data_IF_354090369716
#
_entry.id   IF_354090369716
#
_cell.length_a   1.000
_cell.length_b   1.000
_cell.length_c   1.000
_cell.angle_alpha   90.00
_cell.angle_beta   90.00
_cell.angle_gamma   90.00
#
_symmetry.space_group_name_H-M   'P 1'
#
loop_
_entity.id
_entity.type
_entity.pdbx_description
1 polymer ?
#
# COMPACT_ATOMS: atom_id res chain seq x y z
N UNK A 1 3.89 8.42 10.40
CA UNK A 1 3.29 7.07 11.04
C UNK A 1 4.46 6.43 11.37
N UNK A 2 4.18 5.34 12.40
CA UNK A 2 5.12 4.00 12.96
C UNK A 2 4.81 2.72 11.79
N UNK A 3 6.07 2.12 12.12
CA UNK A 3 5.45 0.40 11.76
C UNK A 3 3.53 -0.12 12.28
N UNK A 4 4.38 -0.23 13.40
CA UNK A 4 2.42 -0.86 13.82
C UNK A 4 1.62 -0.25 13.61
N UNK A 5 1.37 1.28 13.28
CA UNK A 5 0.13 1.73 13.06
C UNK A 5 -0.15 1.62 11.38
N UNK A 6 1.10 1.59 10.54
CA UNK A 6 0.80 1.54 8.95
C UNK A 6 0.50 0.04 9.11
N UNK A 7 0.84 -1.23 9.96
CA UNK A 7 0.25 -2.14 9.40
C UNK A 7 -1.05 -2.69 9.65
N UNK A 8 -1.52 -1.59 11.11
CA UNK A 8 -3.13 -1.96 11.72
C UNK A 8 -3.96 -1.05 10.32
N UNK A 9 -3.36 0.02 9.98
CA UNK A 9 -3.76 0.77 8.65
C UNK A 9 -4.28 -0.31 7.54
N UNK A 10 -3.11 -0.89 7.27
CA UNK A 10 -3.03 -1.43 5.95
C UNK A 10 -4.03 -2.79 6.12
N UNK A 11 -4.17 -3.61 7.37
CA UNK A 11 -5.57 -4.41 7.51
C UNK A 11 -6.78 -3.70 7.88
N UNK A 12 -6.76 -2.38 8.54
CA UNK A 12 -8.16 -1.95 8.55
C UNK A 12 -8.58 -1.18 6.79
N UNK A 13 -7.30 -0.84 5.33
CA UNK A 13 -7.45 -0.95 4.21
C UNK A 13 -8.36 -2.25 3.93
N UNK A 14 -7.83 -3.49 4.25
CA UNK A 14 -7.92 -5.03 3.55
C UNK A 14 -9.33 -5.06 4.19
N UNK A 15 -9.75 -4.93 5.13
CA UNK A 15 -11.08 -5.13 5.84
C UNK A 15 -12.43 -4.59 5.79
N UNK A 16 -12.06 -3.05 5.16
CA UNK A 16 -13.16 -1.90 4.47
C UNK A 16 -13.34 -2.77 3.26
N UNK A 17 -12.52 -2.87 2.12
CA UNK A 17 -12.33 -3.14 0.83
C UNK A 17 -13.32 -4.68 1.00
N UNK A 18 -13.47 -5.60 1.73
CA UNK A 18 -13.73 -6.99 2.11
C UNK A 18 -15.45 -6.84 2.54
N UNK A 19 -15.66 -5.69 3.35
CA UNK A 19 -17.03 -5.25 3.28
C UNK A 19 -18.14 -4.56 2.16
N UNK A 20 -16.80 -4.20 1.38
CA UNK A 20 -17.47 -3.54 0.01
C UNK A 20 -17.91 -4.00 -0.81
N UNK A 21 -19.41 -4.47 -0.29
CA UNK A 21 -20.49 -5.06 -1.28
C UNK A 21 -20.47 -4.62 -2.42
N UNK A 22 -20.55 -3.50 -2.49
CA UNK A 22 -21.29 -2.30 -3.47
C UNK A 22 -20.73 -1.21 -3.90
N UNK A 23 -20.81 -0.68 -4.60
CA UNK A 23 -20.55 0.75 -5.49
C UNK A 23 -19.97 1.80 -4.39
N UNK A 24 -21.66 2.02 -3.80
CA UNK A 24 -21.62 2.88 -2.86
C UNK A 24 -21.39 2.85 -1.65
N UNK A 25 -20.84 1.90 -1.04
CA UNK A 25 -20.95 1.18 0.06
C UNK A 25 -19.89 2.14 0.74
N UNK A 26 -20.38 2.45 1.90
CA UNK A 26 -19.54 3.78 2.97
C UNK A 26 -17.95 2.88 3.26
N UNK A 27 -18.12 1.60 2.89
CA UNK A 27 -16.53 0.57 3.32
C UNK A 27 -15.81 1.30 2.31
N UNK A 28 -16.10 1.35 0.78
CA UNK A 28 -15.46 2.16 -0.15
C UNK A 28 -14.53 3.24 0.07
N UNK A 29 -15.27 4.01 0.85
CA UNK A 29 -14.63 5.80 1.06
C UNK A 29 -13.59 5.23 2.46
N UNK A 30 -14.00 4.69 3.41
CA UNK A 30 -13.31 3.83 3.81
C UNK A 30 -11.79 3.14 3.56
N UNK A 31 -12.21 2.36 3.16
CA UNK A 31 -10.76 1.68 1.96
C UNK A 31 -9.93 3.06 1.46
N UNK A 32 -10.67 3.71 0.86
CA UNK A 32 -10.03 5.06 0.14
C UNK A 32 -9.13 5.64 0.89
N UNK A 33 -10.03 6.07 1.84
CA UNK A 33 -9.11 7.04 3.32
C UNK A 33 -7.96 6.35 3.47
N UNK A 34 -7.54 5.44 4.11
CA UNK A 34 -6.84 4.30 4.82
C UNK A 34 -5.81 4.14 3.42
N UNK A 35 -6.16 3.70 2.25
CA UNK A 35 -4.87 3.62 1.52
C UNK A 35 -4.21 4.73 0.89
N UNK A 36 -5.08 6.06 1.48
CA UNK A 36 -4.42 7.77 0.92
C UNK A 36 -3.47 8.10 2.27
N UNK A 37 -3.96 7.47 3.33
CA UNK A 37 -3.02 7.61 4.77
C UNK A 37 -2.08 6.76 4.50
N UNK A 38 -1.98 5.24 4.08
CA UNK A 38 -0.84 4.81 3.45
C UNK A 38 0.12 5.14 2.86
N UNK A 39 -0.03 5.79 1.61
CA UNK A 39 0.45 6.93 0.68
C UNK A 39 1.39 7.76 1.77
N UNK A 40 1.10 8.66 2.51
CA UNK A 40 1.92 9.33 3.13
C UNK A 40 2.61 9.12 4.20
N UNK A 41 3.32 7.24 4.00
CA UNK A 41 3.97 6.84 5.08
C UNK A 41 5.81 7.38 4.43
N UNK A 42 6.09 7.86 5.28
CA UNK A 42 7.82 8.16 4.68
C UNK A 42 8.28 6.67 3.98
N UNK A 43 9.08 6.95 2.93
CA UNK A 43 9.49 6.05 1.59
C UNK A 43 10.54 5.14 2.39
N UNK A 44 11.21 5.41 3.35
CA UNK A 44 11.92 4.13 4.15
C UNK A 44 11.49 3.27 4.97
N UNK A 45 9.92 3.92 5.11
CA UNK A 45 9.06 2.87 6.23
C UNK A 45 8.49 2.18 5.19
N UNK A 46 8.24 2.32 4.29
CA UNK A 46 7.07 1.68 3.13
C UNK A 46 8.53 1.08 2.39
N UNK A 47 9.86 0.76 2.22
CA UNK A 47 10.37 -0.03 1.74
C UNK A 47 10.96 -1.18 2.81
N UNK A 48 10.67 -0.38 4.18
CA UNK A 48 11.22 -1.45 5.28
C UNK A 48 9.85 -2.85 5.62
N UNK A 49 8.69 -2.04 5.75
CA UNK A 49 7.33 -3.13 5.78
C UNK A 49 7.25 -4.02 4.16
N UNK A 50 7.00 -3.39 2.92
CA UNK A 50 6.89 -4.21 1.92
C UNK A 50 8.12 -4.70 1.72
N UNK A 51 9.40 -5.41 2.05
CA UNK A 51 10.34 -6.22 1.79
C UNK A 51 10.25 -7.15 2.47
N UNK A 52 9.95 -6.33 4.66
CA UNK A 52 10.34 -7.41 5.43
C UNK A 52 8.86 -8.26 5.68
N UNK A 53 7.56 -8.03 5.14
CA UNK A 53 6.43 -8.25 5.55
C UNK A 53 5.80 -8.90 4.55
N UNK A 54 6.14 -10.19 4.66
CA UNK A 54 4.76 -11.51 3.21
C UNK A 54 3.57 -10.74 3.11
N UNK A 55 3.09 -10.32 4.41
CA UNK A 55 1.08 -9.88 4.50
C UNK A 55 1.10 -8.87 3.37
N UNK A 56 1.81 -7.79 3.59
CA UNK A 56 1.66 -6.66 2.52
C UNK A 56 1.87 -6.66 0.72
N UNK A 57 2.42 -7.74 0.44
CA UNK A 57 2.52 -8.33 -0.99
C UNK A 57 0.99 -8.67 -1.37
N UNK A 58 0.41 -9.92 -0.31
CA UNK A 58 -0.69 -10.63 -1.11
C UNK A 58 -1.73 -9.65 -0.16
N UNK A 59 -2.00 -8.86 0.63
CA UNK A 59 -2.83 -7.81 0.76
C UNK A 59 -2.55 -6.37 -0.46
N UNK A 60 -1.96 -5.80 -0.77
CA UNK A 60 -2.02 -4.91 -2.26
C UNK A 60 -2.54 -5.89 -2.84
N UNK A 61 -2.16 -7.08 -3.71
CA UNK A 61 -2.74 -7.79 -4.97
C UNK A 61 -4.62 -8.22 -4.33
N UNK A 62 -4.94 -8.06 -3.09
CA UNK A 62 -6.41 -8.40 -3.00
C UNK A 62 -7.19 -7.03 -3.12
N UNK A 63 -6.53 -5.61 -2.76
CA UNK A 63 -7.29 -4.41 -3.52
C UNK A 63 -7.04 -4.07 -4.66
N UNK A 64 -5.87 -4.40 -5.26
CA UNK A 64 -5.80 -4.61 -6.73
C UNK A 64 -6.87 -5.06 -7.39
N UNK A 65 -6.64 -6.56 -7.15
CA UNK A 65 -7.87 -7.32 -7.98
C UNK A 65 -9.62 -6.93 -7.31
N UNK A 66 -9.75 -5.97 -6.79
CA UNK A 66 -11.07 -5.90 -6.07
C UNK A 66 -12.05 -5.77 -7.26
N UNK A 67 -13.40 -5.96 -6.95
CA UNK A 67 -14.70 -5.44 -7.61
C UNK A 67 -14.79 -4.19 -8.06
N UNK A 68 -14.92 -3.27 -7.12
CA UNK A 68 -14.98 -1.93 -6.86
C UNK A 68 -13.75 -1.26 -7.67
N UNK A 69 -14.08 -0.25 -9.02
CA UNK A 69 -12.92 0.46 -9.17
C UNK A 69 -12.06 0.98 -8.77
N UNK A 70 -12.42 1.85 -8.14
CA UNK A 70 -12.02 3.01 -7.15
C UNK A 70 -11.32 2.69 -6.27
N UNK A 71 -11.49 1.22 -5.24
CA UNK A 71 -10.64 0.73 -5.26
C UNK A 71 -9.29 0.05 -5.25
N UNK A 72 -9.63 -0.40 -6.76
CA UNK A 72 -8.43 -0.92 -7.98
C UNK A 72 -7.45 -0.14 -8.26
N UNK A 73 -8.08 1.30 -8.43
CA UNK A 73 -7.49 2.16 -9.16
C UNK A 73 -6.38 3.05 -7.64
N UNK A 74 -6.71 3.05 -6.59
CA UNK A 74 -6.35 3.63 -5.22
C UNK A 74 -5.14 2.39 -4.90
N UNK A 75 -5.35 1.58 -4.57
CA UNK A 75 -4.33 0.20 -4.60
C UNK A 75 -3.42 0.66 -5.56
N UNK A 76 -3.24 0.29 -6.93
CA UNK A 76 -1.94 0.33 -8.12
C UNK A 76 -1.83 1.69 -7.76
N UNK A 77 -2.14 2.70 -7.94
CA UNK A 77 -1.57 3.99 -7.37
C UNK A 77 -0.47 3.67 -6.07
N UNK A 78 -1.15 3.05 -4.98
CA UNK A 78 -0.21 2.84 -3.78
C UNK A 78 1.08 1.70 -4.11
N UNK A 79 0.64 0.62 -5.10
CA UNK A 79 1.48 -0.39 -5.27
C UNK A 79 2.68 0.26 -6.21
N UNK A 80 2.28 1.32 -7.46
CA UNK A 80 3.28 1.52 -7.84
C UNK A 80 4.50 3.08 -7.23
N UNK A 81 3.49 4.03 -6.32
CA UNK A 81 4.52 4.21 -5.10
C UNK A 81 5.52 3.37 -4.30
N UNK A 82 5.26 2.23 -3.85
CA UNK A 82 5.83 1.12 -2.93
C UNK A 82 7.20 0.67 -4.28
N UNK A 83 6.78 0.55 -5.10
CA UNK A 83 7.41 0.43 -6.78
C UNK A 83 8.52 1.42 -6.80
N UNK A 84 8.22 2.48 -7.51
CA UNK A 84 8.91 3.57 -7.20
C UNK A 84 10.59 4.02 -6.23
N UNK A 85 10.26 3.82 -4.76
CA UNK A 85 10.86 3.70 -3.49
C UNK A 85 11.54 2.94 -3.32
N UNK A 86 11.36 1.33 -3.99
CA UNK A 86 11.92 0.35 -3.99
C UNK A 86 13.46 0.39 -4.96
N UNK A 87 12.63 0.92 -6.33
CA UNK A 87 13.72 0.50 -8.01
C UNK A 87 14.32 2.17 -7.35
N UNK A 88 13.73 3.60 -6.54
CA UNK A 88 14.97 4.48 -6.14
C UNK A 88 16.47 4.03 -4.70
N UNK A 89 15.69 3.12 -4.04
CA UNK A 89 16.65 2.59 -3.03
C UNK A 89 17.11 1.93 -3.57
N UNK A 90 17.27 0.92 -4.42
CA UNK A 90 18.65 -0.13 -5.31
C UNK A 90 19.14 0.68 -6.17
N UNK A 91 18.93 1.98 -6.57
CA UNK A 91 19.74 2.70 -7.69
C UNK A 91 20.07 3.63 -6.91
N UNK A 92 20.46 3.88 -5.17
CA UNK A 92 20.97 4.22 -4.68
C UNK A 92 22.16 3.64 -4.37
N UNK A 93 21.95 2.32 -3.90
CA UNK A 93 23.20 1.00 -3.53
C UNK A 93 23.71 1.04 -4.65
N UNK A 94 23.77 0.75 -6.52
CA UNK A 94 24.42 0.71 -7.09
C UNK A 94 25.90 1.78 -7.07
N UNK A 95 25.16 3.02 -6.86
CA UNK A 95 26.10 4.65 -6.66
C UNK A 95 27.26 3.94 -6.04
N UNK A 96 27.05 3.84 -4.33
CA UNK A 96 28.10 3.96 -3.68
C UNK A 96 29.04 3.15 -3.59
N UNK A 97 28.43 1.87 -4.61
CA UNK A 97 29.51 0.64 -4.38
C UNK A 97 30.85 0.98 -5.49
N UNK A 98 31.07 2.02 -6.23
CA UNK A 98 31.90 2.43 -7.78
C UNK A 98 32.44 3.36 -7.19
N UNK A 99 33.18 3.51 -5.65
CA UNK A 99 34.39 3.92 -5.48
C UNK A 99 35.18 3.51 -4.60
#
# INVERSE_FOLDING_TARGET
MQKQEFLELFKAAQRAAKYASDENSPEVSRCIQFVKRLKEAPASLDCDVVVNTNSIGNGIRFLRDHKNPLIRSEAELLSDLWLKYLYATGRKQKSTDSV
#
